data_IF_267716962822
#
_entry.id   IF_267716962822
#
_cell.length_a   1.000
_cell.length_b   1.000
_cell.length_c   1.000
_cell.angle_alpha   90.00
_cell.angle_beta   90.00
_cell.angle_gamma   90.00
#
_symmetry.space_group_name_H-M   'P 1'
#
loop_
_entity.id
_entity.type
_entity.pdbx_description
1 polymer ?
#
# COMPACT_ATOMS: atom_id res chain seq x y z
N UNK A 1 -23.32 -4.77 -2.70
CA UNK A 1 -23.19 -5.37 -1.25
C UNK A 1 -23.00 -6.35 -0.84
N UNK A 2 -22.01 -6.66 -0.31
CA UNK A 2 -21.74 -7.85 -0.23
C UNK A 2 -21.40 -8.53 1.22
N UNK A 3 -21.76 -9.96 1.99
CA UNK A 3 -21.50 -10.46 3.32
C UNK A 3 -20.08 -11.06 2.95
N UNK A 4 -19.02 -9.97 2.94
CA UNK A 4 -17.58 -10.13 3.37
C UNK A 4 -17.03 -9.71 4.69
N UNK A 5 -15.75 -10.30 4.96
CA UNK A 5 -15.07 -9.68 6.02
C UNK A 5 -13.45 -9.11 6.22
N UNK A 6 -13.19 -8.20 6.45
CA UNK A 6 -11.91 -7.51 6.05
C UNK A 6 -10.92 -7.48 7.46
N UNK A 7 -10.17 -8.41 7.09
CA UNK A 7 -8.95 -8.44 8.58
C UNK A 7 -7.76 -7.90 8.36
N UNK A 8 -7.72 -6.84 9.14
CA UNK A 8 -6.03 -6.56 9.11
C UNK A 8 -4.91 -7.66 9.56
N UNK A 9 -3.92 -7.54 8.79
CA UNK A 9 -2.74 -8.41 9.17
C UNK A 9 -1.44 -7.36 9.63
N UNK A 10 -1.42 -6.81 10.91
CA UNK A 10 -0.46 -6.21 11.54
C UNK A 10 1.15 -6.80 10.66
N UNK A 11 1.45 -5.90 10.03
CA UNK A 11 3.51 -6.63 9.61
C UNK A 11 4.32 -5.50 10.01
N UNK A 12 4.10 -4.84 10.82
CA UNK A 12 5.04 -3.72 12.03
C UNK A 12 4.55 -2.82 12.06
N UNK A 13 5.89 -1.88 12.08
CA UNK A 13 5.76 -0.42 11.99
C UNK A 13 7.43 0.05 10.72
N UNK A 14 7.28 1.04 10.24
CA UNK A 14 7.80 1.74 9.57
C UNK A 14 7.87 3.28 9.96
N UNK A 15 8.99 3.50 10.10
CA UNK A 15 9.19 4.69 10.87
C UNK A 15 10.60 5.57 9.90
N UNK A 16 10.18 6.95 9.30
CA UNK A 16 10.95 7.44 8.69
C UNK A 16 10.54 9.62 8.75
N UNK A 17 11.45 9.82 8.24
CA UNK A 17 11.22 11.44 8.46
C UNK A 17 9.85 12.18 7.84
N UNK A 18 9.06 12.97 9.13
CA UNK A 18 7.77 12.97 8.89
C UNK A 18 8.21 13.88 7.49
N UNK A 19 9.31 14.61 7.12
CA UNK A 19 9.05 15.71 5.69
C UNK A 19 8.39 14.43 4.33
N UNK A 20 8.89 13.19 4.54
CA UNK A 20 8.61 11.53 3.68
C UNK A 20 7.01 12.07 3.59
N UNK A 21 6.66 11.89 4.89
CA UNK A 21 4.72 11.40 4.92
C UNK A 21 4.17 13.09 4.42
N UNK A 22 4.66 14.42 4.93
CA UNK A 22 3.99 15.58 4.67
C UNK A 22 5.19 16.19 4.11
N UNK A 23 4.97 17.07 2.26
CA UNK A 23 5.52 17.82 2.03
C UNK A 23 6.47 18.85 3.25
N UNK A 24 7.35 19.40 3.09
CA UNK A 24 7.40 20.84 3.97
C UNK A 24 7.13 20.46 5.46
N UNK A 25 6.89 19.67 5.98
CA UNK A 25 6.66 19.87 7.17
C UNK A 25 7.46 20.31 8.27
N UNK A 26 8.61 20.04 8.34
CA UNK A 26 9.69 21.02 9.02
C UNK A 26 10.44 21.28 7.55
N UNK A 27 10.55 22.73 7.80
CA UNK A 27 11.49 24.13 6.84
C UNK A 27 12.14 24.81 7.46
N UNK A 28 13.32 24.97 7.57
CA UNK A 28 14.51 25.70 7.78
C UNK A 28 13.81 26.89 7.54
N UNK A 29 14.07 28.01 7.84
CA UNK A 29 13.29 29.81 8.02
C UNK A 29 15.34 30.52 8.05
N UNK A 30 15.30 31.68 7.75
CA UNK A 30 16.19 32.91 8.08
C UNK A 30 16.49 32.43 9.71
N UNK A 31 15.93 33.02 10.23
CA UNK A 31 16.13 32.98 12.19
C UNK A 31 16.15 31.48 11.96
N UNK A 32 15.64 30.24 12.06
CA UNK A 32 16.20 28.75 12.01
C UNK A 32 16.50 28.24 10.69
N UNK A 33 17.80 28.43 10.48
CA UNK A 33 17.96 27.74 9.22
C UNK A 33 18.65 26.16 9.52
N UNK A 34 18.33 25.67 10.19
CA UNK A 34 18.71 24.25 10.47
C UNK A 34 17.76 23.79 11.46
N UNK A 35 16.52 23.15 11.28
CA UNK A 35 15.58 22.44 12.07
C UNK A 35 15.69 21.46 12.18
N UNK A 36 15.81 20.93 13.51
CA UNK A 36 15.57 19.40 13.79
C UNK A 36 14.68 18.96 12.74
N UNK A 37 14.82 17.92 12.06
CA UNK A 37 13.98 17.21 11.49
C UNK A 37 12.98 16.12 12.61
N UNK A 38 11.93 15.74 12.50
CA UNK A 38 11.24 14.38 13.26
C UNK A 38 10.93 13.10 12.52
N UNK A 39 11.19 12.26 13.36
CA UNK A 39 11.00 10.93 12.82
C UNK A 39 9.74 10.24 13.18
N UNK A 40 8.58 10.16 12.40
CA UNK A 40 7.76 9.67 12.28
C UNK A 40 7.24 7.93 12.51
N UNK A 41 6.60 7.41 13.09
CA UNK A 41 5.67 6.24 13.36
C UNK A 41 4.76 6.02 12.20
N UNK A 42 4.47 4.84 11.85
CA UNK A 42 3.42 4.24 10.89
C UNK A 42 2.84 2.69 10.76
N UNK A 43 2.10 2.19 10.64
CA UNK A 43 1.37 0.77 10.95
C UNK A 43 2.23 -0.11 9.56
N UNK A 44 2.70 -0.97 9.41
CA UNK A 44 2.42 -1.95 7.77
C UNK A 44 1.53 -2.99 8.54
N UNK A 45 0.10 -2.57 7.03
CA UNK A 45 -0.33 -3.62 7.38
C UNK A 45 -0.96 -4.26 6.05
N UNK A 46 -1.26 -5.56 5.99
CA UNK A 46 -2.26 -5.78 4.35
C UNK A 46 -3.43 -6.68 5.15
N UNK A 47 -4.03 -7.05 4.22
CA UNK A 47 -5.71 -7.04 4.54
C UNK A 47 -6.05 -8.71 3.83
N UNK A 48 -6.65 -9.44 4.71
CA UNK A 48 -7.87 -10.66 4.08
C UNK A 48 -8.79 -10.15 4.03
N UNK A 49 -9.10 -9.93 2.29
CA UNK A 49 -10.93 -9.77 2.46
C UNK A 49 -11.17 -11.37 1.74
N UNK A 50 -12.29 -11.85 3.08
CA UNK A 50 -13.30 -13.23 3.07
C UNK A 50 -13.88 -12.91 2.09
N UNK A 51 -14.13 -12.97 0.97
CA UNK A 51 -15.30 -12.49 0.02
C UNK A 51 -16.19 -14.01 -0.72
N UNK A 52 -17.32 -14.07 -0.84
CA UNK A 52 -17.87 -15.43 -0.96
C UNK A 52 -17.46 -15.85 -2.39
N UNK A 53 -17.02 -15.15 -3.19
CA UNK A 53 -16.17 -15.52 -4.51
C UNK A 53 -14.75 -16.05 -4.26
N UNK A 54 -14.21 -14.94 -3.21
CA UNK A 54 -12.56 -15.71 -3.12
C UNK A 54 -11.88 -15.36 -1.98
N UNK A 55 -10.89 -15.73 -1.46
CA UNK A 55 -10.12 -15.15 -0.04
C UNK A 55 -9.23 -14.26 -0.87
N UNK A 56 -9.33 -12.74 -0.47
CA UNK A 56 -8.21 -11.96 -1.52
C UNK A 56 -6.90 -11.52 -0.22
N UNK A 57 -6.01 -11.57 -0.63
CA UNK A 57 -4.74 -10.80 -0.05
C UNK A 57 -4.34 -9.19 -0.42
N UNK A 58 -4.93 -8.81 0.09
CA UNK A 58 -4.36 -7.06 -0.31
C UNK A 58 -3.89 -6.39 0.27
N UNK A 59 -2.13 -6.04 -0.68
CA UNK A 59 -1.04 -6.42 -0.21
C UNK A 59 0.05 -7.29 0.81
N UNK A 60 1.39 -7.52 0.58
CA UNK A 60 2.58 -8.45 1.04
C UNK A 60 2.61 -8.10 2.38
N UNK A 61 3.08 -6.50 2.74
CA UNK A 61 3.56 -6.23 3.77
C UNK A 61 4.94 -6.20 3.44
N UNK A 62 6.44 -6.08 4.49
CA UNK A 62 7.80 -5.64 4.23
C UNK A 62 7.92 -7.30 4.20
N UNK A 63 9.41 -7.71 3.51
CA UNK A 63 10.60 -8.63 3.26
C UNK A 63 10.65 -9.13 4.65
N UNK A 64 10.58 -10.12 5.30
CA UNK A 64 11.28 -11.03 6.60
C UNK A 64 13.06 -10.78 6.96
N UNK A 65 13.57 -9.96 6.23
CA UNK A 65 15.27 -9.92 6.00
C UNK A 65 15.74 -8.05 5.32
N UNK A 66 14.50 -7.73 5.49
CA UNK A 66 14.49 -5.96 4.94
C UNK A 66 15.94 -5.70 6.04
N UNK A 67 16.08 -6.04 7.81
CA UNK A 67 17.02 -5.11 8.33
C UNK A 67 18.59 -6.06 8.01
N UNK A 68 18.54 -7.61 7.19
CA UNK A 68 19.81 -8.51 7.20
C UNK A 68 20.02 -8.35 5.92
N UNK A 69 19.90 -7.39 5.01
CA UNK A 69 20.83 -7.02 3.69
C UNK A 69 19.77 -7.36 2.35
N UNK A 70 18.66 -7.83 2.83
CA UNK A 70 17.94 -8.15 1.92
C UNK A 70 17.25 -6.57 1.32
N UNK A 71 17.15 -5.37 1.59
CA UNK A 71 17.78 -4.03 1.38
C UNK A 71 18.76 -3.35 1.38
N UNK A 72 19.18 -2.37 0.42
CA UNK A 72 20.06 -1.54 1.19
C UNK A 72 20.02 -1.27 2.25
N UNK A 73 21.24 -0.80 2.60
CA UNK A 73 21.45 0.02 4.05
C UNK A 73 20.57 1.34 4.13
N UNK A 74 21.66 2.33 3.12
CA UNK A 74 20.87 3.60 2.92
C UNK A 74 19.34 3.50 3.29
N UNK A 75 18.53 2.63 2.35
CA UNK A 75 17.54 2.76 2.24
C UNK A 75 16.75 2.16 3.54
N UNK A 76 17.07 1.47 4.02
CA UNK A 76 16.63 0.64 5.13
C UNK A 76 16.83 1.79 6.60
N UNK A 77 17.87 2.57 6.31
CA UNK A 77 17.48 3.54 7.33
C UNK A 77 17.23 4.56 7.10
N UNK A 78 16.54 5.52 6.00
CA UNK A 78 15.34 5.99 5.43
C UNK A 78 14.17 5.80 5.76
N UNK A 79 13.86 3.96 6.00
CA UNK A 79 13.02 3.84 6.03
C UNK A 79 12.71 2.95 6.81
N UNK A 80 13.01 2.68 8.22
CA UNK A 80 13.50 1.47 9.07
C UNK A 80 11.64 1.08 9.34
N UNK A 81 12.22 -0.62 8.66
CA UNK A 81 10.79 -1.46 9.22
C UNK A 81 11.49 -2.73 11.09
N UNK A 82 10.42 -2.27 11.71
CA UNK A 82 10.75 -3.08 13.00
C UNK A 82 9.41 -4.34 12.72
N UNK A 83 9.41 -5.30 13.57
CA UNK A 83 8.42 -6.29 13.56
C UNK A 83 7.84 -7.16 12.52
N UNK A 84 9.15 -7.59 11.67
CA UNK A 84 9.76 -8.17 10.28
C UNK A 84 9.62 -9.26 10.87
N UNK A 85 8.16 -10.28 10.13
CA UNK A 85 8.26 -11.25 10.07
C UNK A 85 7.76 -12.04 9.05
N UNK A 86 7.75 -13.32 8.20
CA UNK A 86 7.47 -14.13 7.55
C UNK A 86 6.44 -13.84 7.18
N UNK A 87 5.50 -13.78 5.89
CA UNK A 87 4.09 -13.43 5.76
C UNK A 87 3.26 -14.71 6.49
N UNK A 88 3.60 -15.97 5.71
CA UNK A 88 3.04 -17.00 6.23
C UNK A 88 2.93 -16.94 8.28
N UNK A 89 3.84 -16.33 8.77
CA UNK A 89 3.70 -16.39 10.21
C UNK A 89 2.51 -15.52 10.84
N UNK A 90 2.39 -14.89 10.26
CA UNK A 90 1.00 -13.23 10.34
C UNK A 90 -0.06 -13.99 9.87
N UNK A 91 -0.43 -14.22 9.00
CA UNK A 91 -1.16 -15.08 8.10
C UNK A 91 -1.73 -15.96 9.07
N UNK A 92 -0.97 -17.18 9.37
CA UNK A 92 -1.41 -18.49 10.21
C UNK A 92 -1.74 -17.56 11.70
N UNK A 93 -1.39 -16.38 11.93
CA UNK A 93 -1.83 -16.09 13.30
C UNK A 93 -3.06 -15.36 13.43
N UNK A 94 -3.73 -15.33 12.12
CA UNK A 94 -4.87 -14.73 11.86
C UNK A 94 -5.77 -15.67 11.23
N UNK A 95 -4.83 -16.71 11.39
CA UNK A 95 -5.96 -18.17 10.88
C UNK A 95 -5.90 -18.49 9.40
N UNK A 96 -5.46 -18.11 8.79
CA UNK A 96 -5.08 -18.32 6.75
C UNK A 96 -3.44 -18.74 7.05
N UNK A 97 -3.71 -19.86 6.17
CA UNK A 97 -2.50 -20.29 5.16
C UNK A 97 -2.29 -19.57 4.09
N UNK A 98 -1.13 -19.54 3.22
CA UNK A 98 -0.84 -19.20 2.17
C UNK A 98 -1.96 -19.75 0.86
N UNK A 99 -1.87 -21.00 1.08
CA UNK A 99 -2.66 -22.12 0.14
C UNK A 99 -4.22 -21.40 0.78
N UNK A 100 -4.69 -20.97 1.51
CA UNK A 100 -6.15 -20.56 1.52
C UNK A 100 -6.30 -19.33 0.53
N UNK A 101 -5.09 -17.91 0.11
CA UNK A 101 -5.43 -17.18 -0.71
C UNK A 101 -5.62 -17.46 -1.95
N UNK A 102 -6.85 -17.24 -2.55
CA UNK A 102 -7.49 -17.60 -3.99
C UNK A 102 -6.58 -16.05 -4.75
N UNK A 103 -6.03 -15.10 -4.41
CA UNK A 103 -5.77 -14.19 -5.36
C UNK A 103 -4.75 -13.17 -4.64
N UNK A 104 -4.14 -12.32 -5.40
CA UNK A 104 -3.45 -11.54 -4.27
C UNK A 104 -3.59 -9.78 -4.85
N UNK A 105 -4.16 -9.02 -4.31
CA UNK A 105 -4.03 -7.77 -4.78
C UNK A 105 -2.96 -6.57 -4.79
N UNK A 106 -1.85 -6.19 -5.41
CA UNK A 106 -0.98 -5.46 -4.82
C UNK A 106 -1.15 -4.34 -5.29
N UNK A 107 -1.18 -3.29 -4.57
CA UNK A 107 -1.06 -1.80 -4.85
C UNK A 107 -0.13 -1.37 -5.58
N UNK A 108 0.98 -1.28 -4.81
CA UNK A 108 2.30 -0.96 -5.44
C UNK A 108 3.22 -1.90 -5.07
N UNK A 109 4.48 -1.79 -5.90
CA UNK A 109 5.89 -2.47 -5.63
C UNK A 109 6.65 -2.17 -4.81
N UNK A 110 6.37 -1.06 -3.53
CA UNK A 110 7.06 -0.86 -2.72
C UNK A 110 7.94 -1.81 -2.06
N UNK A 111 8.77 -1.52 -1.57
CA UNK A 111 9.73 -2.16 -0.59
C UNK A 111 8.54 -3.04 0.64
N UNK A 112 7.76 -2.14 0.84
CA UNK A 112 6.33 -2.44 2.42
C UNK A 112 5.18 -2.67 1.78
N UNK A 113 5.34 -2.82 0.77
CA UNK A 113 3.60 -3.37 -0.05
C UNK A 113 3.92 -5.03 -0.49
N UNK A 114 5.53 -5.08 -1.31
CA UNK A 114 5.75 -6.02 -2.21
C UNK A 114 6.55 -7.32 -1.88
N UNK A 115 7.32 -6.90 -0.44
CA UNK A 115 7.87 -8.01 0.60
C UNK A 115 7.93 -9.51 0.67
N UNK A 116 6.49 -9.74 0.80
CA UNK A 116 5.88 -10.84 0.62
C UNK A 116 5.62 -11.94 -0.28
N UNK A 117 5.82 -11.31 -1.67
CA UNK A 117 5.17 -11.94 -2.84
C UNK A 117 6.20 -13.22 -2.81
N UNK A 118 7.30 -13.39 -2.43
CA UNK A 118 7.96 -14.73 -2.30
C UNK A 118 7.32 -15.53 -1.89
N UNK A 119 5.93 -15.34 -0.70
CA UNK A 119 5.42 -16.58 -0.75
C UNK A 119 4.40 -17.21 -1.58
N UNK A 120 4.48 -16.77 -2.60
CA UNK A 120 3.09 -17.28 -3.73
C UNK A 120 4.71 -17.71 -5.45
N UNK A 121 5.88 -17.34 -5.27
CA UNK A 121 6.82 -17.62 -6.19
C UNK A 121 6.20 -19.49 -6.57
N UNK A 122 6.40 -19.50 -7.81
CA UNK A 122 5.82 -20.70 -8.93
C UNK A 122 4.33 -21.26 -7.90
N UNK A 123 3.44 -20.35 -7.68
CA UNK A 123 2.23 -20.73 -7.59
C UNK A 123 1.44 -20.18 -8.67
N UNK A 124 0.22 -20.81 -8.95
CA UNK A 124 -0.74 -20.44 -9.78
C UNK A 124 -1.91 -19.37 -9.15
N UNK A 125 -1.38 -19.01 -8.17
CA UNK A 125 -1.91 -18.25 -7.40
C UNK A 125 -2.13 -16.42 -8.18
N UNK A 126 -3.13 -15.93 -8.71
CA UNK A 126 -3.21 -14.50 -9.22
C UNK A 126 -2.33 -13.84 -8.19
N UNK A 127 -1.85 -12.63 -8.86
CA UNK A 127 -1.33 -11.31 -8.58
C UNK A 127 -1.87 -9.98 -9.24
N UNK A 128 -2.70 -9.76 -8.82
CA UNK A 128 -3.17 -7.96 -9.52
C UNK A 128 -2.36 -6.99 -9.56
N UNK A 129 -2.12 -6.69 -10.19
CA UNK A 129 -0.98 -5.64 -10.32
C UNK A 129 -1.42 -4.27 -11.51
N UNK A 130 -1.51 -3.06 -11.56
CA UNK A 130 -1.45 -2.13 -12.58
C UNK A 130 -0.62 -2.04 -13.41
N UNK A 131 -0.79 -1.73 -14.67
CA UNK A 131 -0.25 -2.16 -15.60
C UNK A 131 1.17 -0.99 -15.57
N UNK A 132 0.70 0.18 -15.07
CA UNK A 132 1.73 0.86 -15.17
C UNK A 132 3.06 0.88 -13.88
N UNK A 133 2.09 0.21 -13.10
CA UNK A 133 3.40 -0.08 -12.22
C UNK A 133 4.32 -1.28 -12.25
N UNK A 134 3.95 -2.27 -12.54
CA UNK A 134 4.60 -3.30 -13.13
C UNK A 134 5.76 -2.83 -13.84
N UNK A 135 5.54 -1.83 -15.01
CA UNK A 135 6.66 -1.50 -15.85
C UNK A 135 7.66 -0.53 -14.95
N UNK A 136 6.77 0.13 -14.56
CA UNK A 136 8.21 1.48 -13.56
C UNK A 136 8.74 0.56 -12.27
N UNK A 137 8.11 -0.38 -11.76
CA UNK A 137 8.93 -1.26 -11.05
C UNK A 137 10.33 -1.89 -11.81
N UNK A 138 9.88 -2.56 -12.49
CA UNK A 138 10.99 -2.70 -13.96
C UNK A 138 12.03 -2.29 -14.01
N UNK A 139 11.41 -1.10 -14.53
CA UNK A 139 12.29 0.12 -15.04
C UNK A 139 13.04 0.86 -13.71
N UNK A 140 12.85 0.97 -12.74
CA UNK A 140 13.42 1.06 -11.55
C UNK A 140 14.43 0.42 -11.01
N UNK A 141 13.60 -1.03 -10.77
CA UNK A 141 14.84 -2.23 -10.11
C UNK A 141 15.89 -2.52 -11.14
N UNK A 142 15.80 -1.75 -12.37
CA UNK A 142 16.85 -2.63 -13.55
C UNK A 142 17.88 -1.01 -13.86
N UNK A 143 17.74 -0.20 -13.28
CA UNK A 143 18.21 1.06 -13.59
C UNK A 143 18.33 2.01 -12.55
N UNK A 144 18.95 3.15 -13.17
CA UNK A 144 19.81 3.96 -11.56
C UNK A 144 18.67 5.40 -11.91
N UNK A 145 17.73 5.26 -12.86
CA UNK A 145 16.82 6.43 -13.06
C UNK A 145 15.59 6.46 -12.55
N UNK A 146 14.80 5.21 -11.78
CA UNK A 146 13.63 5.36 -11.32
C UNK A 146 14.10 5.29 -10.05
N UNK A 147 12.46 4.46 -9.10
CA UNK A 147 12.33 5.00 -7.60
C UNK A 147 13.77 3.83 -6.92
N UNK A 148 14.34 4.10 -5.99
CA UNK A 148 15.17 3.06 -4.92
C UNK A 148 13.87 2.20 -4.09
N UNK A 149 12.82 2.86 -3.76
CA UNK A 149 11.79 1.94 -2.79
C UNK A 149 11.48 0.68 -4.03
N UNK A 150 11.74 0.54 -5.19
CA UNK A 150 11.70 -0.75 -5.63
C UNK A 150 12.90 -1.68 -5.79
N UNK A 151 12.62 -2.77 -4.77
CA UNK A 151 13.59 -3.65 -4.25
C UNK A 151 13.58 -5.09 -5.31
N UNK A 152 14.16 -5.03 -6.48
CA UNK A 152 14.21 -6.33 -7.49
C UNK A 152 14.09 -7.70 -6.75
N UNK A 153 14.39 -7.78 -5.49
CA UNK A 153 14.27 -8.82 -4.60
C UNK A 153 12.95 -9.48 -4.48
N UNK A 154 11.97 -8.16 -4.01
CA UNK A 154 10.90 -8.66 -4.06
C UNK A 154 9.69 -8.92 -5.00
N UNK A 155 9.77 -8.80 -5.94
CA UNK A 155 8.69 -9.02 -7.07
C UNK A 155 9.40 -9.13 -8.30
N UNK A 156 10.35 -9.71 -8.70
CA UNK A 156 11.45 -10.28 -10.19
C UNK A 156 11.29 -11.60 -9.88
N UNK A 157 10.24 -12.19 -9.73
CA UNK A 157 10.14 -13.67 -9.06
C UNK A 157 8.73 -14.27 -10.75
N UNK A 158 9.18 -15.53 -10.39
CA UNK A 158 7.98 -16.48 -11.46
C UNK A 158 6.45 -16.55 -10.23
N UNK A 159 5.96 -15.21 -10.91
CA UNK A 159 4.41 -14.89 -10.35
C UNK A 159 3.32 -14.78 -10.79
N UNK A 160 2.32 -15.47 -11.00
CA UNK A 160 1.04 -15.38 -12.14
C UNK A 160 0.61 -14.09 -11.84
N UNK A 161 1.21 -12.94 -12.41
CA UNK A 161 0.58 -11.86 -12.81
C UNK A 161 -0.22 -11.39 -13.55
N UNK A 162 -1.93 -11.25 -13.17
CA UNK A 162 -3.10 -10.62 -13.78
C UNK A 162 -2.53 -9.02 -13.57
N UNK A 163 -2.66 -8.43 -15.12
CA UNK A 163 -2.54 -6.86 -15.81
C UNK A 163 -3.50 -6.30 -15.20
N UNK A 164 -4.11 -5.47 -14.45
CA UNK A 164 -5.09 -4.68 -14.61
C UNK A 164 -5.12 -3.25 -15.46
N UNK A 165 -5.97 -2.60 -15.86
CA UNK A 165 -5.69 -2.10 -17.19
C UNK A 165 -6.34 -0.23 -16.75
N UNK A 166 -5.92 0.57 -17.16
CA UNK A 166 -7.22 2.19 -17.10
C UNK A 166 -7.66 2.34 -15.81
N UNK A 167 -8.52 3.33 -15.71
CA UNK A 167 -8.95 3.99 -14.57
C UNK A 167 -9.66 2.78 -13.69
N UNK A 168 -10.66 1.99 -13.91
CA UNK A 168 -11.08 1.75 -13.19
C UNK A 168 -11.30 0.00 -13.68
N UNK A 169 -11.78 -0.93 -12.89
CA UNK A 169 -12.01 -2.12 -13.46
C UNK A 169 -13.08 -2.79 -12.48
N UNK A 170 -14.16 -3.53 -12.71
CA UNK A 170 -14.60 -4.28 -12.07
C UNK A 170 -14.00 -5.92 -11.56
N UNK A 171 -13.76 -6.18 -10.49
CA UNK A 171 -12.71 -7.40 -10.14
C UNK A 171 -14.37 -8.19 -9.61
N UNK A 172 -15.18 -8.20 -9.70
CA UNK A 172 -16.49 -8.61 -8.63
C UNK A 172 -17.57 -7.60 -8.66
N UNK A 173 -18.94 -7.63 -8.50
CA UNK A 173 -20.14 -6.47 -9.00
C UNK A 173 -19.61 -5.66 -7.72
N UNK A 174 -18.80 -6.30 -6.48
CA UNK A 174 -19.07 -5.30 -5.57
C UNK A 174 -17.48 -4.58 -4.86
N UNK A 175 -16.74 -5.02 -5.95
CA UNK A 175 -15.12 -5.00 -5.43
C UNK A 175 -14.61 -4.49 -7.09
N UNK A 176 -14.54 -2.95 -6.62
CA UNK A 176 -13.56 -2.70 -7.95
C UNK A 176 -12.34 -2.00 -7.76
N UNK A 177 -11.72 -2.39 -8.86
CA UNK A 177 -10.16 -1.42 -9.12
C UNK A 177 -10.21 -0.18 -9.04
N UNK A 178 -9.55 0.71 -8.26
CA UNK A 178 -9.48 2.42 -9.02
C UNK A 178 -7.74 2.54 -8.72
N UNK A 179 -7.73 2.81 -10.18
CA UNK A 179 -6.51 3.42 -10.34
C UNK A 179 -6.19 4.78 -9.89
N UNK A 180 -4.97 5.09 -9.16
CA UNK A 180 -4.60 6.32 -7.91
C UNK A 180 -3.20 6.68 -8.12
N UNK A 181 -3.19 7.24 -9.19
CA UNK A 181 -1.70 7.75 -9.82
C UNK A 181 -1.42 8.71 -8.77
N UNK A 182 -0.21 8.67 -8.32
CA UNK A 182 0.59 9.78 -7.51
C UNK A 182 2.13 9.59 -6.56
N UNK A 183 1.38 8.58 -5.59
CA UNK A 183 2.82 8.14 -4.80
C UNK A 183 3.37 7.50 -5.77
N UNK A 184 2.83 6.16 -6.38
CA UNK A 184 3.65 5.49 -7.79
C UNK A 184 2.84 5.99 -8.87
N UNK A 185 3.23 5.97 -10.56
CA UNK A 185 2.61 6.08 -11.47
C UNK A 185 1.30 5.11 -10.94
N UNK A 186 1.66 3.46 -10.94
CA UNK A 186 0.18 2.37 -11.07
C UNK A 186 -0.16 2.07 -9.58
N UNK A 187 -0.37 3.01 -8.97
CA UNK A 187 -1.14 2.83 -7.49
C UNK A 187 -2.72 2.28 -7.42
N UNK A 188 -2.71 1.31 -7.18
CA UNK A 188 -4.32 0.37 -7.17
C UNK A 188 -4.89 0.35 -5.97
N UNK A 189 -5.61 1.04 -5.67
CA UNK A 189 -7.12 1.22 -4.41
C UNK A 189 -7.99 0.25 -5.06
N UNK A 190 -8.78 0.35 -4.09
CA UNK A 190 -9.97 -0.59 -4.07
C UNK A 190 -11.17 0.29 -3.45
N UNK A 191 -12.34 -0.16 -4.66
CA UNK A 191 -13.79 0.22 -3.74
C UNK A 191 -14.47 -1.16 -3.13
N UNK A 192 -14.68 -1.18 -2.26
CA UNK A 192 -15.53 -2.44 -1.47
C UNK A 192 -16.87 -2.24 -0.86
N UNK A 193 -17.92 -2.77 -1.44
CA UNK A 193 -19.50 -2.37 -0.68
C UNK A 193 -19.80 -3.81 0.14
N UNK A 194 -19.87 -3.27 0.96
CA UNK A 194 -20.17 -4.45 2.30
C UNK A 194 -21.40 -3.93 3.11
N UNK A 195 -22.31 -5.46 3.47
CA UNK A 195 -23.52 -5.07 3.74
C UNK A 195 -23.73 -4.62 5.65
N UNK A 196 -22.44 -4.75 6.25
CA UNK A 196 -22.77 -4.05 7.33
C UNK A 196 -21.50 -2.70 7.75
N UNK A 197 -20.54 -2.84 6.74
CA UNK A 197 -19.91 -1.02 6.87
C UNK A 197 -20.32 -0.76 5.69
N UNK A 198 -21.24 -0.70 4.54
CA UNK A 198 -21.31 0.12 3.61
C UNK A 198 -20.12 0.27 2.42
N UNK A 199 -19.85 1.22 1.85
CA UNK A 199 -18.98 1.69 1.11
C UNK A 199 -17.64 1.63 1.98
N UNK A 200 -16.67 1.05 1.51
CA UNK A 200 -14.92 1.38 2.22
C UNK A 200 -13.96 1.64 0.98
N UNK A 201 -13.71 2.56 1.06
CA UNK A 201 -12.88 2.82 -0.23
C UNK A 201 -10.98 2.64 0.59
N UNK A 202 -10.25 1.24 -0.01
CA UNK A 202 -9.05 1.52 0.59
C UNK A 202 -8.18 2.05 -0.71
N UNK A 203 -7.66 3.37 0.11
CA UNK A 203 -7.08 3.90 -0.65
C UNK A 203 -5.41 4.33 -1.02
N UNK A 204 -4.74 3.41 0.06
CA UNK A 204 -3.41 2.62 0.38
C UNK A 204 -2.90 3.97 0.14
N UNK A 205 -1.64 4.14 -0.76
CA UNK A 205 -0.69 4.92 -0.54
C UNK A 205 -0.76 6.09 -1.24
N UNK A 206 -2.35 6.54 -1.50
CA UNK A 206 -2.96 7.48 -2.20
C UNK A 206 -3.04 9.21 -1.13
N UNK A 207 -2.92 8.28 0.11
CA UNK A 207 -2.64 8.92 1.62
C UNK A 207 -2.14 7.84 2.14
N UNK A 208 -0.71 8.19 3.02
CA UNK A 208 -0.31 8.05 3.96
C UNK A 208 -0.67 8.07 5.29
N UNK A 209 -1.42 8.95 5.37
CA UNK A 209 -2.08 9.58 6.87
C UNK A 209 -3.42 9.94 6.44
N UNK A 210 -3.95 10.18 7.54
CA UNK A 210 -5.08 10.64 7.70
C UNK A 210 -4.68 12.43 7.19
N UNK A 211 -3.58 13.28 7.50
CA UNK A 211 -3.29 14.20 7.13
C UNK A 211 -2.98 14.23 5.78
N UNK A 212 -2.58 13.12 5.51
CA UNK A 212 -2.72 13.86 3.97
C UNK A 212 -4.13 13.50 3.00
N UNK A 213 -4.91 12.65 3.45
CA UNK A 213 -6.77 13.05 2.80
C UNK A 213 -7.22 14.47 3.48
N UNK A 214 -7.68 14.20 5.06
CA UNK A 214 -8.53 14.95 5.74
C UNK A 214 -7.84 16.71 5.31
N UNK A 215 -6.80 16.71 5.79
CA UNK A 215 -6.38 18.35 5.21
C UNK A 215 -5.34 18.47 3.99
N UNK A 216 -5.28 17.55 2.94
CA UNK A 216 -5.09 17.66 1.69
C UNK A 216 -3.72 18.13 2.07
N UNK A 217 -2.64 17.18 2.54
CA UNK A 217 -1.25 17.53 2.56
C UNK A 217 -0.46 16.63 2.15
N UNK A 218 0.21 16.90 0.49
CA UNK A 218 0.84 16.08 -0.10
C UNK A 218 2.05 15.21 1.02
N UNK A 219 2.07 14.27 0.07
CA UNK A 219 3.60 13.63 0.48
C UNK A 219 4.61 14.17 0.03
N UNK A 220 5.89 14.40 0.24
CA UNK A 220 7.11 14.61 0.17
C UNK A 220 8.14 14.00 -0.37
N UNK A 221 9.39 14.01 -0.83
CA UNK A 221 10.31 13.42 -1.31
C UNK A 221 10.47 12.48 -2.02
N UNK A 222 10.77 11.40 -1.94
CA UNK A 222 10.25 9.79 -2.67
C UNK A 222 9.33 9.37 -2.45
N UNK A 223 7.97 9.68 -1.77
CA UNK A 223 6.70 8.84 -1.67
C UNK A 223 5.82 9.50 -2.43
N UNK A 224 6.42 10.38 -3.44
CA UNK A 224 5.38 11.04 -4.08
C UNK A 224 6.10 11.45 -5.88
N UNK A 225 5.98 10.30 -7.04
CA UNK A 225 5.94 10.34 -8.10
C UNK A 225 5.46 11.68 -8.91
N UNK A 226 4.17 11.76 -8.73
CA UNK A 226 3.72 13.03 -9.41
C UNK A 226 2.66 14.19 -8.39
N UNK A 227 3.11 14.80 -7.85
CA UNK A 227 2.20 15.58 -7.19
C UNK A 227 0.77 16.21 -7.71
N UNK A 228 0.62 16.36 -9.46
CA UNK A 228 -0.34 16.76 -10.35
C UNK A 228 -1.44 15.22 -10.27
N UNK A 229 -0.95 14.53 -10.24
CA UNK A 229 -1.42 13.09 -10.30
C UNK A 229 -2.13 12.53 -8.67
N UNK A 230 -1.18 12.76 -7.85
CA UNK A 230 -1.89 12.78 -6.41
C UNK A 230 -2.86 13.72 -5.83
N UNK A 231 -3.44 14.99 -6.91
CA UNK A 231 -4.63 15.77 -6.38
C UNK A 231 -5.54 15.55 -7.34
N UNK A 232 -5.21 14.78 -8.53
CA UNK A 232 -5.90 14.11 -9.26
C UNK A 232 -6.93 13.03 -8.74
N UNK A 233 -5.66 12.37 -8.27
CA UNK A 233 -6.08 11.07 -7.41
C UNK A 233 -7.23 11.26 -6.14
N UNK A 234 -6.33 12.34 -5.19
CA UNK A 234 -7.72 12.63 -4.10
C UNK A 234 -8.54 13.19 -4.35
N UNK A 235 -9.34 13.65 -5.37
CA UNK A 235 -10.54 14.39 -5.76
C UNK A 235 -11.31 12.82 -6.11
N UNK A 236 -10.59 11.92 -6.77
CA UNK A 236 -11.37 10.75 -7.33
C UNK A 236 -11.89 10.12 -5.98
N UNK A 237 -11.01 9.77 -4.88
CA UNK A 237 -11.05 9.20 -3.59
C UNK A 237 -12.11 9.96 -2.66
N UNK A 238 -12.13 11.64 -2.59
CA UNK A 238 -13.30 12.63 -2.35
C UNK A 238 -14.92 12.26 -2.93
N UNK A 239 -14.56 12.13 -4.38
CA UNK A 239 -15.33 11.87 -5.32
C UNK A 239 -16.33 10.60 -5.07
N UNK A 240 -15.79 9.80 -4.05
CA UNK A 240 -16.35 7.68 -4.34
C UNK A 240 -16.89 8.34 -2.77
N UNK A 241 -16.57 9.04 -1.63
CA UNK A 241 -16.38 9.01 -0.59
C UNK A 241 -17.80 10.27 -0.41
N UNK A 242 -17.69 10.97 -1.24
CA UNK A 242 -19.24 11.97 -1.49
C UNK A 242 -20.33 11.08 -1.68
N UNK A 243 -20.04 10.33 -3.35
CA UNK A 243 -21.17 9.39 -4.07
C UNK A 243 -21.94 8.16 -3.39
N UNK A 244 -20.88 7.87 -2.13
CA UNK A 244 -21.07 6.55 -1.53
C UNK A 244 -21.24 6.13 -0.39
N UNK A 245 -21.16 7.81 0.81
CA UNK A 245 -21.18 7.74 1.98
C UNK A 245 -19.94 6.72 2.36
N UNK A 246 -18.77 6.97 1.85
CA UNK A 246 -17.58 5.45 2.03
C UNK A 246 -16.79 5.80 2.95
N UNK A 247 -16.77 5.09 3.88
CA UNK A 247 -15.28 4.72 4.87
C UNK A 247 -14.37 4.87 4.10
N UNK A 248 -13.35 5.67 4.16
CA UNK A 248 -11.64 5.94 3.43
C UNK A 248 -10.71 5.62 4.54
N UNK A 249 -9.38 4.33 3.99
CA UNK A 249 -8.65 3.92 5.17
C UNK A 249 -7.67 4.64 3.99
N UNK A 250 -6.44 4.58 4.70
CA UNK A 250 -5.12 5.29 4.72
C UNK A 250 -4.14 4.39 4.75
N UNK A 251 -3.05 3.89 3.99
CA UNK A 251 -2.21 3.25 4.29
C UNK A 251 -1.07 2.78 4.64
N UNK A 252 -1.30 4.06 6.32
CA UNK A 252 0.19 3.76 7.46
C UNK A 252 -0.46 4.92 8.37
N UNK A 253 -1.93 4.77 8.96
CA UNK A 253 -2.24 5.74 9.85
C UNK A 253 -3.49 4.65 10.81
N UNK A 254 -2.47 4.71 11.92
CA UNK A 254 -2.88 4.10 13.52
C UNK A 254 -4.62 3.93 13.41
N UNK A 255 -4.88 5.25 13.13
CA UNK A 255 -6.83 4.90 13.39
C UNK A 255 -7.35 4.48 12.60
N UNK A 256 -7.47 4.03 11.26
CA UNK A 256 -7.62 3.69 10.18
C UNK A 256 -7.54 2.40 10.40
N UNK A 257 -6.12 1.38 10.64
CA UNK A 257 -6.04 0.48 11.41
C UNK A 257 -7.09 -0.09 12.45
N UNK A 258 -7.05 1.22 13.44
CA UNK A 258 -8.39 0.59 14.45
C UNK A 258 -9.50 0.84 14.03
N UNK A 259 -9.89 1.28 12.71
CA UNK A 259 -11.45 0.86 11.75
C UNK A 259 -11.41 0.23 11.43
N UNK A 260 -10.40 -0.23 10.84
CA UNK A 260 -10.18 -1.56 9.93
C UNK A 260 -10.57 -2.76 11.46
N UNK A 261 -10.50 -2.99 11.89
CA UNK A 261 -10.76 -4.26 13.20
C UNK A 261 -12.24 -3.66 13.25
N UNK A 262 -12.90 -3.08 13.24
CA UNK A 262 -13.96 -2.99 13.88
C UNK A 262 -14.92 -2.95 12.76
N UNK A 263 -14.87 -3.01 11.21
CA UNK A 263 -15.69 -3.17 9.89
C UNK A 263 -16.12 -4.53 10.13
#
# INVERSE_FOLDING_TARGET
>A
MVSATVTPIERGTITTDVNNIIEGATLGTNDEPNPETVMGDGPVYNLVIDHPEATILWDTGSHPKADSGHWPADLYAAFEHTGLRPLEDDLADAGYAVSDIDCVIQTHLHLDHAGGLYAFEGTDTPVYVHEEELQFAYYSAKTDAGDEAYVAGDFDRDLNWEIVHGDREYFVEDLEFVHLPGHTPGLLGVQLELEDAGTVVLAGDQAYTRANYHDELPMGGQLLWSKRHWLESLRTVKDLERRHDATVICGHDGDDLETLESL
#
